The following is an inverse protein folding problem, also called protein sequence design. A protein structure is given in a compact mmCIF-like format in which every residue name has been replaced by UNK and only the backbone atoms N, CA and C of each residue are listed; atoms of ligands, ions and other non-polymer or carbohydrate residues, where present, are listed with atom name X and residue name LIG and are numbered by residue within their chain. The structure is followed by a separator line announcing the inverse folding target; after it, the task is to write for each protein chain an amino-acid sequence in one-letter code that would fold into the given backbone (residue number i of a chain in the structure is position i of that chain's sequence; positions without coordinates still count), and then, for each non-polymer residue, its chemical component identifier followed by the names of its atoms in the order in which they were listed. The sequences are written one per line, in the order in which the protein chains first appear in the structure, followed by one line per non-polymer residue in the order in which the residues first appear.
data_IF_386689541299
#
_entry.id   IF_386689541299
#
_cell.length_a   1.000
_cell.length_b   1.000
_cell.length_c   1.000
_cell.angle_alpha   90.00
_cell.angle_beta   90.00
_cell.angle_gamma   90.00
#
_symmetry.space_group_name_H-M   'P 1'
#
loop_
_entity.id
_entity.type
_entity.pdbx_description
1 polymer ?
#
# COMPACT_ATOMS: atom_id res chain seq x y z
N UNK A 1 -23.65 -2.33 19.43
CA UNK A 1 -24.24 -0.97 18.72
C UNK A 1 -23.90 -0.39 17.64
N UNK A 2 -24.73 -0.03 16.89
CA UNK A 2 -25.21 0.38 15.75
C UNK A 2 -24.40 2.05 15.47
N UNK A 3 -23.26 2.36 16.37
CA UNK A 3 -23.06 3.75 16.21
C UNK A 3 -23.91 4.61 15.96
N UNK A 4 -25.38 4.35 16.67
CA UNK A 4 -26.91 5.18 16.34
C UNK A 4 -26.86 5.82 15.06
N UNK A 5 -26.45 4.50 14.21
CA UNK A 5 -27.58 4.60 12.22
C UNK A 5 -28.57 3.97 12.38
N UNK A 6 -29.33 4.01 11.21
CA UNK A 6 -30.51 3.20 11.24
C UNK A 6 -29.86 2.26 10.02
N UNK A 7 -30.74 0.66 9.87
CA UNK A 7 -30.99 0.20 8.99
C UNK A 7 -30.14 0.44 7.28
N UNK A 8 -31.02 1.52 7.20
CA UNK A 8 -31.13 2.31 5.92
C UNK A 8 -30.28 2.74 5.30
N UNK A 9 -29.41 3.69 6.62
CA UNK A 9 -28.39 4.68 6.52
C UNK A 9 -27.08 3.62 6.09
N UNK A 10 -27.27 2.31 6.90
CA UNK A 10 -26.59 1.15 7.03
C UNK A 10 -26.31 0.64 5.33
N UNK A 11 -27.83 0.52 5.00
CA UNK A 11 -27.31 -0.26 3.32
C UNK A 11 -27.21 0.87 2.66
N UNK A 12 -27.31 1.99 2.51
CA UNK A 12 -26.92 3.09 1.73
C UNK A 12 -25.30 3.39 1.89
N UNK A 13 -24.78 3.02 3.32
CA UNK A 13 -23.01 3.59 3.24
C UNK A 13 -22.76 2.10 2.55
N UNK A 14 -23.15 0.91 2.88
CA UNK A 14 -22.87 -0.56 2.27
C UNK A 14 -22.97 -0.11 -0.06
N UNK A 15 -23.99 0.39 -0.11
CA UNK A 15 -24.56 0.37 -1.44
C UNK A 15 -23.13 1.24 -2.37
N UNK A 16 -22.87 2.60 -1.21
CA UNK A 16 -22.11 3.42 -2.05
C UNK A 16 -20.58 3.31 -1.81
N UNK A 17 -20.10 2.42 -1.03
CA UNK A 17 -18.97 1.73 -1.38
C UNK A 17 -18.71 0.55 -1.98
N UNK A 18 -19.79 -0.38 -2.52
CA UNK A 18 -19.78 -1.34 -3.36
C UNK A 18 -19.08 -0.95 -4.63
N UNK A 19 -18.21 -1.97 -5.36
CA UNK A 19 -17.44 -1.59 -6.66
C UNK A 19 -17.26 -2.82 -7.25
N UNK A 20 -17.36 -2.41 -8.83
CA UNK A 20 -17.23 -3.65 -9.79
C UNK A 20 -16.47 -4.51 -9.33
N UNK A 21 -15.14 -3.38 -9.72
CA UNK A 21 -13.90 -4.32 -9.37
C UNK A 21 -12.99 -4.29 -7.81
N UNK A 22 -13.54 -4.64 -7.01
CA UNK A 22 -12.62 -3.55 -5.59
C UNK A 22 -11.16 -4.02 -5.90
N UNK A 23 -9.97 -5.23 -6.78
CA UNK A 23 -8.93 -5.03 -6.69
C UNK A 23 -8.13 -3.68 -7.72
N UNK A 24 -9.01 -2.67 -8.40
CA UNK A 24 -8.87 -1.82 -8.85
C UNK A 24 -9.57 -0.49 -8.51
N UNK A 25 -9.77 -0.59 -7.13
CA UNK A 25 -11.05 0.32 -6.57
C UNK A 25 -9.99 1.34 -5.58
N UNK A 26 -10.99 2.32 -4.53
CA UNK A 26 -10.86 3.03 -4.06
C UNK A 26 -10.16 2.42 -2.75
N UNK A 27 -8.98 2.17 -2.91
CA UNK A 27 -7.87 1.78 -1.92
C UNK A 27 -6.57 1.99 -2.15
N UNK A 28 -5.70 1.69 -0.74
CA UNK A 28 -4.02 1.62 -0.60
C UNK A 28 -4.00 3.29 -0.66
N UNK A 29 -3.22 3.77 -1.71
CA UNK A 29 -2.74 5.25 -1.61
C UNK A 29 -4.10 6.16 -1.97
N UNK A 30 -4.84 5.69 -2.81
CA UNK A 30 -6.05 6.46 -3.32
C UNK A 30 -6.81 6.93 -2.37
N UNK A 31 -6.89 5.78 -1.69
CA UNK A 31 -7.66 5.94 -0.14
C UNK A 31 -7.54 6.83 1.11
N UNK A 32 -5.83 7.01 0.79
CA UNK A 32 -5.07 8.28 1.75
C UNK A 32 -5.28 9.69 1.38
N UNK A 33 -5.53 9.57 0.06
CA UNK A 33 -6.11 10.56 -0.58
C UNK A 33 -6.80 11.19 -0.23
N UNK A 34 -8.12 10.83 -0.21
CA UNK A 34 -9.61 11.05 -0.22
C UNK A 34 -9.69 11.32 1.83
N UNK A 35 -8.89 10.21 2.01
CA UNK A 35 -8.87 10.44 3.81
C UNK A 35 -7.88 10.54 4.48
N UNK A 36 -6.85 11.73 4.86
CA UNK A 36 -5.85 11.85 5.18
C UNK A 36 -5.49 11.64 6.83
N UNK A 37 -6.25 11.50 7.25
CA UNK A 37 -6.47 11.07 8.90
C UNK A 37 -6.33 10.03 9.09
N UNK A 38 -6.79 8.87 7.75
CA UNK A 38 -6.16 7.66 8.05
C UNK A 38 -4.67 7.82 8.23
N UNK A 39 -3.92 8.16 7.48
CA UNK A 39 -2.52 8.17 7.12
C UNK A 39 -1.93 8.44 8.25
N UNK A 40 -2.01 9.73 8.51
CA UNK A 40 -2.12 10.28 9.88
C UNK A 40 -2.02 9.39 11.16
N UNK A 41 -3.45 8.76 11.39
CA UNK A 41 -3.80 7.95 12.64
C UNK A 41 -2.36 6.86 12.59
N UNK A 42 -2.69 6.54 11.24
CA UNK A 42 -1.18 4.96 11.03
C UNK A 42 -0.34 5.41 11.44
N UNK A 43 0.00 6.68 11.11
CA UNK A 43 1.76 6.44 10.88
C UNK A 43 1.79 7.79 12.59
N UNK A 44 1.23 8.13 13.20
CA UNK A 44 1.39 8.29 14.94
C UNK A 44 1.56 7.11 15.46
N UNK A 45 0.66 6.01 14.84
CA UNK A 45 0.71 4.66 15.84
C UNK A 45 2.27 3.97 15.67
N UNK A 46 2.87 3.93 14.43
CA UNK A 46 3.75 3.14 14.19
C UNK A 46 5.00 4.11 14.83
N UNK A 47 5.40 5.51 14.51
CA UNK A 47 6.61 6.32 15.05
C UNK A 47 6.21 6.46 16.87
N UNK A 48 4.62 6.39 17.55
CA UNK A 48 4.87 6.40 19.06
C UNK A 48 5.00 5.12 19.58
N UNK A 49 4.53 3.62 18.79
CA UNK A 49 5.04 2.43 18.92
C UNK A 49 6.53 2.28 19.29
N UNK A 50 7.19 2.76 17.68
CA UNK A 50 8.78 2.92 18.01
C UNK A 50 9.55 3.63 19.08
N UNK A 51 9.24 4.65 19.29
CA UNK A 51 9.58 5.42 20.31
C UNK A 51 9.30 4.91 21.31
N UNK A 52 8.31 4.44 22.17
CA UNK A 52 7.87 3.38 23.46
C UNK A 52 8.94 2.23 23.55
N UNK A 53 9.28 1.49 22.33
CA UNK A 53 10.15 0.72 22.14
C UNK A 53 11.62 0.61 22.51
N UNK A 54 12.10 1.71 21.89
CA UNK A 54 13.43 2.66 21.67
C UNK A 54 13.69 2.71 23.26
N UNK A 55 12.54 3.48 23.98
CA UNK A 55 12.95 3.98 25.22
C UNK A 55 13.20 2.85 26.31
N UNK A 56 12.41 1.84 26.02
CA UNK A 56 12.04 0.57 26.81
C UNK A 56 13.58 -0.19 26.60
N UNK A 57 13.99 -0.08 25.46
CA UNK A 57 15.11 -0.87 25.34
C UNK A 57 16.14 -0.10 24.64
N UNK A 58 17.00 0.71 25.25
CA UNK A 58 18.07 1.76 24.16
C UNK A 58 19.24 1.28 24.20
N UNK A 59 19.62 0.11 24.04
CA UNK A 59 20.30 -0.78 22.97
C UNK A 59 20.26 -1.25 21.89
N UNK A 60 18.66 -1.44 21.61
CA UNK A 60 18.60 -1.46 20.04
C UNK A 60 18.85 -0.35 19.22
N UNK A 61 18.54 -0.35 18.38
CA UNK A 61 18.12 0.73 16.90
C UNK A 61 16.37 0.09 16.00
N UNK A 62 15.94 1.22 16.62
CA UNK A 62 14.23 1.07 15.66
C UNK A 62 14.18 2.13 14.68
N UNK A 63 14.52 1.66 13.36
CA UNK A 63 14.10 2.59 12.45
C UNK A 63 12.80 2.04 11.47
N UNK A 64 11.69 3.26 12.06
CA UNK A 64 10.66 2.27 10.73
C UNK A 64 10.60 2.48 9.36
N UNK A 65 9.87 1.71 8.76
CA UNK A 65 9.90 1.90 7.54
C UNK A 65 8.15 1.99 7.12
N UNK A 66 8.14 3.09 6.58
CA UNK A 66 6.38 3.46 6.22
C UNK A 66 6.39 3.27 4.86
N UNK A 67 5.63 2.34 4.01
CA UNK A 67 5.46 2.28 2.61
C UNK A 67 3.60 2.23 2.49
N UNK A 68 4.26 3.05 1.37
CA UNK A 68 2.12 3.63 0.76
C UNK A 68 2.42 2.46 -0.55
N UNK A 69 1.05 2.08 -0.35
CA UNK A 69 1.21 1.06 -1.46
C UNK A 69 0.14 1.36 -2.41
N UNK A 70 0.21 0.68 -3.65
CA UNK A 70 -0.78 1.42 -5.31
C UNK A 70 -0.66 2.55 -5.54
N UNK A 71 0.85 2.95 -5.27
CA UNK A 71 1.17 4.20 -5.76
C UNK A 71 1.01 4.14 -7.28
N UNK A 72 1.16 5.21 -7.92
CA UNK A 72 1.04 4.96 -9.70
C UNK A 72 1.61 6.11 -10.01
N UNK A 73 1.59 7.24 -9.42
CA UNK A 73 2.24 8.71 -9.80
C UNK A 73 3.43 9.43 -8.42
N UNK A 74 4.34 9.91 -9.26
CA UNK A 74 5.04 10.81 -7.87
C UNK A 74 4.43 11.64 -7.40
N UNK A 75 3.18 12.41 -7.94
CA UNK A 75 2.29 13.49 -7.53
C UNK A 75 1.79 13.20 -6.38
N UNK A 76 0.96 12.04 -6.82
CA UNK A 76 0.23 10.98 -5.73
C UNK A 76 0.62 10.17 -4.45
N UNK A 77 1.91 10.17 -4.93
CA UNK A 77 3.13 9.63 -4.05
C UNK A 77 3.80 10.39 -2.56
N UNK A 78 3.71 11.45 -3.60
CA UNK A 78 4.44 12.75 -2.85
C UNK A 78 3.00 13.23 -2.00
N UNK A 79 2.09 13.48 -2.14
CA UNK A 79 1.25 13.85 -1.61
C UNK A 79 0.88 12.90 -0.03
N UNK A 80 0.74 11.74 -0.76
CA UNK A 80 0.82 10.99 0.80
C UNK A 80 1.80 11.50 2.03
N UNK A 81 2.85 10.63 1.19
CA UNK A 81 4.19 11.04 1.94
C UNK A 81 4.07 12.32 3.09
N UNK A 82 4.19 13.50 1.99
CA UNK A 82 3.83 14.34 2.95
C UNK A 82 3.36 14.63 4.01
N UNK A 83 2.21 13.87 3.83
CA UNK A 83 1.21 13.95 5.35
C UNK A 83 2.14 12.88 6.32
N UNK A 84 2.38 11.61 5.81
CA UNK A 84 3.36 10.68 6.49
C UNK A 84 4.45 11.59 7.08
N UNK A 85 5.48 12.64 6.27
CA UNK A 85 5.90 13.03 6.80
C UNK A 85 6.43 14.37 8.11
N UNK A 86 5.13 14.76 7.60
CA UNK A 86 4.72 16.35 8.68
C UNK A 86 4.23 15.38 10.06
N UNK A 87 3.35 14.54 10.00
CA UNK A 87 2.92 13.49 10.97
C UNK A 87 4.03 13.25 11.74
N UNK A 88 4.96 12.41 11.36
CA UNK A 88 5.88 11.63 12.11
C UNK A 88 7.06 12.41 12.95
N UNK A 89 7.37 13.90 11.80
CA UNK A 89 8.10 14.85 12.13
C UNK A 89 7.80 15.39 13.65
N UNK A 90 6.36 15.26 13.74
CA UNK A 90 5.89 16.44 14.43
C UNK A 90 5.92 15.25 15.91
N UNK A 91 5.75 13.84 15.70
CA UNK A 91 5.65 12.85 16.97
C UNK A 91 6.79 13.04 17.59
N UNK A 92 8.01 13.04 16.93
CA UNK A 92 9.12 12.35 16.68
C UNK A 92 9.55 13.96 17.74
N UNK A 93 9.64 15.05 17.72
CA UNK A 93 9.65 16.41 18.07
C UNK A 93 9.15 16.20 19.19
N UNK A 94 8.04 15.69 19.15
CA UNK A 94 7.04 16.26 20.92
C UNK A 94 7.38 15.28 21.45
N UNK A 95 7.85 13.81 21.51
CA UNK A 95 8.75 13.15 22.28
C UNK A 95 10.25 13.60 22.65
N UNK A 96 10.74 14.49 21.89
CA UNK A 96 11.95 14.70 22.26
C UNK A 96 13.30 13.85 21.82
N UNK A 97 13.05 12.82 20.95
CA UNK A 97 13.09 11.95 19.93
C UNK A 97 14.45 12.15 18.57
N UNK A 98 15.27 11.57 18.66
CA UNK A 98 16.31 11.41 17.54
C UNK A 98 15.93 10.75 16.31
N UNK A 99 14.57 9.84 16.43
CA UNK A 99 14.03 8.48 15.99
C UNK A 99 14.56 8.91 14.52
N UNK A 100 14.87 7.88 13.52
CA UNK A 100 14.69 8.04 12.04
C UNK A 100 13.85 6.71 11.99
N UNK A 101 13.42 7.66 10.53
CA UNK A 101 12.41 6.73 9.67
C UNK A 101 12.44 6.83 8.06
N UNK A 102 12.18 5.71 7.74
CA UNK A 102 11.72 5.72 6.17
C UNK A 102 10.72 5.79 5.42
N UNK A 103 10.71 6.93 4.71
CA UNK A 103 9.19 6.84 3.83
C UNK A 103 9.48 5.85 2.08
N UNK A 104 8.60 5.21 1.95
CA UNK A 104 8.82 4.25 0.67
C UNK A 104 7.36 3.82 -0.38
N UNK A 105 7.67 3.26 -1.16
CA UNK A 105 6.52 2.74 -2.11
C UNK A 105 6.30 1.42 -2.24
N UNK A 106 5.57 0.42 -2.80
CA UNK A 106 5.33 -0.32 -3.12
C UNK A 106 5.12 0.00 -4.95
N UNK A 107 5.70 -1.01 -5.50
CA UNK A 107 5.51 -0.79 -6.91
C UNK A 107 5.23 -2.40 -7.37
N UNK A 108 3.82 -1.92 -7.64
CA UNK A 108 2.83 -3.22 -7.85
C UNK A 108 1.53 -2.61 -9.02
N UNK A 109 1.74 -1.25 -9.24
CA UNK A 109 0.73 -0.88 -10.47
C UNK A 109 2.13 -0.63 -11.58
N UNK A 110 1.53 -1.33 -13.04
CA UNK A 110 2.81 -1.47 -13.93
C UNK A 110 3.48 0.47 -14.42
N UNK A 111 2.45 1.27 -13.85
CA UNK A 111 2.25 2.38 -14.52
C UNK A 111 4.05 2.69 -13.40
N UNK A 112 3.80 3.17 -12.48
CA UNK A 112 4.67 3.38 -11.28
C UNK A 112 5.93 2.56 -11.70
N UNK A 113 6.46 0.65 -12.13
CA UNK A 113 7.22 0.56 -12.74
C UNK A 113 7.85 1.13 -13.74
N UNK A 114 6.83 2.30 -14.74
CA UNK A 114 7.17 2.53 -16.06
C UNK A 114 7.78 3.72 -15.73
N UNK A 115 7.28 4.66 -14.95
CA UNK A 115 7.54 5.75 -14.12
C UNK A 115 8.52 5.69 -13.07
N UNK A 116 9.04 4.74 -12.83
CA UNK A 116 9.95 4.38 -11.88
C UNK A 116 10.97 5.56 -11.32
N UNK A 117 11.68 6.27 -12.27
CA UNK A 117 12.52 7.79 -12.05
C UNK A 117 12.18 8.48 -11.75
N UNK A 118 10.90 8.64 -11.61
CA UNK A 118 10.33 9.49 -11.05
C UNK A 118 9.64 9.56 -9.71
N UNK A 119 9.29 8.02 -9.68
CA UNK A 119 8.32 7.60 -8.29
C UNK A 119 9.73 7.35 -7.15
N UNK A 120 10.75 7.54 -7.95
CA UNK A 120 12.08 7.06 -7.09
C UNK A 120 12.88 8.40 -6.49
N UNK A 121 12.40 9.70 -6.74
CA UNK A 121 12.64 11.14 -6.27
C UNK A 121 12.09 11.33 -4.90
N UNK A 122 10.81 10.52 -5.10
CA UNK A 122 9.61 10.84 -3.35
C UNK A 122 9.95 9.32 -2.71
N UNK A 123 10.84 8.21 -3.13
CA UNK A 123 10.67 7.54 -2.17
C UNK A 123 11.77 6.77 -1.46
N UNK A 124 11.94 6.48 -0.68
CA UNK A 124 13.41 6.14 -0.24
C UNK A 124 13.58 4.71 -0.67
N UNK A 125 12.99 3.67 -0.33
CA UNK A 125 13.04 2.47 -0.90
C UNK A 125 11.62 1.80 -2.06
N UNK A 126 11.94 1.35 -2.75
CA UNK A 126 10.57 0.03 -3.39
C UNK A 126 10.93 -1.29 -2.92
N UNK A 127 9.54 -1.63 -2.29
CA UNK A 127 9.16 -2.85 -2.33
C UNK A 127 8.39 -3.34 -3.98
N UNK A 128 8.53 -4.73 -4.42
CA UNK A 128 8.19 -5.10 -5.20
C UNK A 128 6.77 -5.67 -5.02
N UNK A 129 5.40 -5.04 -4.87
CA UNK A 129 4.12 -6.16 -4.60
C UNK A 129 3.79 -7.01 -6.14
N UNK A 130 4.47 -8.19 -6.22
CA UNK A 130 4.30 -8.97 -7.26
C UNK A 130 2.97 -9.71 -7.81
N UNK A 131 2.26 -9.69 -6.56
CA UNK A 131 1.43 -10.42 -6.63
C UNK A 131 0.05 -9.61 -7.41
N UNK A 132 0.39 -8.39 -7.36
CA UNK A 132 -0.73 -7.11 -7.92
C UNK A 132 -0.04 -6.70 -8.73
N UNK A 133 1.62 -6.56 -8.93
CA UNK A 133 2.16 -6.56 -10.49
C UNK A 133 1.83 -7.45 -11.41
N UNK A 134 1.82 -8.78 -11.13
CA UNK A 134 1.28 -10.02 -12.02
C UNK A 134 0.05 -9.72 -12.42
N UNK A 135 -0.94 -9.44 -11.50
CA UNK A 135 -2.37 -9.08 -11.55
C UNK A 135 -2.49 -8.32 -13.07
N UNK A 136 -2.18 -6.94 -12.53
CA UNK A 136 -2.01 -6.04 -13.79
C UNK A 136 -1.46 -6.16 -14.78
N UNK A 137 -0.24 -6.68 -14.89
CA UNK A 137 0.32 -7.09 -16.16
C UNK A 137 -0.17 -8.13 -17.05
N UNK A 138 -0.78 -9.11 -16.37
CA UNK A 138 -1.48 -10.64 -17.08
C UNK A 138 -2.97 -10.14 -17.15
N UNK A 139 -3.19 -8.98 -16.57
CA UNK A 139 -4.70 -8.34 -16.57
C UNK A 139 -5.63 -9.87 -15.90
N UNK A 140 -5.00 -10.59 -15.01
CA UNK A 140 -5.96 -11.76 -14.65
C UNK A 140 -6.49 -11.00 -12.37
N UNK A 141 -7.08 -11.44 -12.55
CA UNK A 141 -7.73 -11.74 -11.07
C UNK A 141 -7.07 -13.28 -10.81
N UNK A 142 -6.43 -13.01 -9.44
CA UNK A 142 -6.03 -14.48 -8.97
C UNK A 142 -7.23 -14.91 -8.54
N UNK A 143 -8.02 -14.69 -7.97
CA UNK A 143 -9.38 -15.62 -7.42
C UNK A 143 -10.30 -16.12 -8.56
N UNK A 144 -9.79 -15.39 -9.92
CA UNK A 144 -10.80 -16.27 -10.79
C UNK A 144 -9.80 -16.89 -12.09
N UNK A 145 -8.47 -16.84 -11.70
CA UNK A 145 -7.64 -17.14 -12.67
C UNK A 145 -7.50 -19.09 -12.66
N UNK A 146 -8.23 -19.72 -11.53
CA UNK A 146 -8.34 -20.83 -11.45
C UNK A 146 -9.23 -21.34 -12.50
N UNK A 147 -10.03 -20.25 -12.81
CA UNK A 147 -10.95 -20.92 -13.83
C UNK A 147 -11.11 -21.74 -15.31
N UNK A 148 -9.34 -21.28 -15.30
CA UNK A 148 -9.12 -21.13 -16.90
C UNK A 148 -7.20 -21.49 -16.81
N UNK A 149 -6.60 -21.43 -15.93
CA UNK A 149 -5.06 -21.33 -15.61
C UNK A 149 -4.68 -23.17 -16.37
N UNK A 150 -5.33 -23.92 -15.57
CA UNK A 150 -5.55 -25.60 -15.37
C UNK A 150 -5.56 -25.64 -17.11
N UNK A 151 -6.12 -25.23 -18.04
CA UNK A 151 -6.25 -25.31 -19.50
C UNK A 151 -4.78 -24.77 -20.16
N UNK A 152 -4.67 -23.16 -19.97
CA UNK A 152 -3.34 -22.90 -20.01
C UNK A 152 -2.00 -24.12 -20.09
N UNK A 153 -2.15 -24.67 -18.75
CA UNK A 153 -0.64 -25.55 -18.75
C UNK A 153 -1.05 -26.69 -20.05
N UNK A 154 -2.09 -27.27 -19.42
CA UNK A 154 -2.60 -28.39 -20.28
C UNK A 154 -1.95 -28.18 -22.06
N UNK A 155 -2.06 -27.09 -22.66
CA UNK A 155 -2.06 -26.75 -23.67
C UNK A 155 -0.30 -26.18 -23.61
N UNK A 156 -0.01 -26.21 -22.67
CA UNK A 156 1.67 -25.62 -22.75
C UNK A 156 1.63 -24.45 -23.09
N UNK A 157 0.73 -22.92 -22.79
CA UNK A 157 0.54 -21.85 -23.23
C UNK A 157 1.57 -21.33 -22.30
N UNK A 158 1.32 -21.76 -20.74
CA UNK A 158 2.94 -21.27 -19.70
C UNK A 158 2.84 -22.33 -19.15
N UNK A 159 4.09 -22.67 -18.85
CA UNK A 159 5.22 -23.84 -18.13
C UNK A 159 4.54 -23.63 -16.54
N UNK A 160 4.28 -22.94 -16.11
CA UNK A 160 4.46 -22.56 -14.66
C UNK A 160 3.37 -21.63 -13.98
N UNK A 161 2.84 -21.61 -12.90
CA UNK A 161 1.86 -20.41 -12.35
C UNK A 161 2.54 -18.79 -12.54
N UNK A 162 2.13 -18.16 -12.75
CA UNK A 162 2.64 -16.61 -12.66
C UNK A 162 2.71 -15.93 -11.32
N UNK A 163 1.24 -16.49 -10.57
CA UNK A 163 1.40 -16.08 -9.49
C UNK A 163 2.14 -16.81 -7.83
N UNK A 164 2.81 -17.94 -8.77
CA UNK A 164 3.84 -18.85 -7.69
C UNK A 164 5.59 -18.56 -7.66
N UNK A 165 5.57 -18.27 -9.08
CA UNK A 165 7.02 -18.04 -9.97
C UNK A 165 6.77 -16.54 -10.96
N UNK A 166 7.53 -15.95 -10.17
CA UNK A 166 7.92 -14.74 -10.90
C UNK A 166 8.20 -14.54 -13.12
N UNK A 167 7.27 -14.44 -13.62
CA UNK A 167 7.49 -14.00 -15.11
C UNK A 167 9.07 -13.23 -15.00
N UNK A 168 9.82 -13.35 -15.64
CA UNK A 168 11.02 -12.81 -15.69
C UNK A 168 10.77 -11.89 -17.39
N UNK A 169 10.63 -12.24 -18.00
CA UNK A 169 10.44 -11.88 -19.79
C UNK A 169 9.12 -10.77 -19.66
N UNK A 170 8.31 -10.49 -18.83
CA UNK A 170 7.19 -8.99 -18.56
C UNK A 170 6.10 -10.02 -19.26
#
# INVERSE_FOLDING_TARGET
DAQGKTVEQIKAIIASLHEFNPMMGHRGLRLAVTYPEIAKMQTKAVIRAAINVQKAHPDWTVAPEIMIPLSCDAKELKYVKDIVVETADAEIAAAGSDMKYEVGTMIEIPRAALTAGDIAKEAEFFCFGTNDLTQMTYGFSRDDAGKFLGAYYDKKIFESDPFAKLDQVG
#
